data_IF_742863291776
#
_entry.id   IF_742863291776
#
_cell.length_a   1.000
_cell.length_b   1.000
_cell.length_c   1.000
_cell.angle_alpha   90.00
_cell.angle_beta   90.00
_cell.angle_gamma   90.00
#
_symmetry.space_group_name_H-M   'P 1'
#
loop_
_entity.id
_entity.type
_entity.pdbx_description
1 polymer ?
#
# COMPACT_ATOMS: atom_id res chain seq x y z
N UNK A 1 -1.55 -25.45 11.49
CA UNK A 1 -0.24 -24.43 12.06
C UNK A 1 -0.99 -23.29 12.96
N UNK A 2 -1.50 -23.62 14.25
CA UNK A 2 -1.39 -22.62 15.29
C UNK A 2 -0.63 -21.35 15.55
N UNK A 3 -0.81 -20.57 15.21
CA UNK A 3 0.00 -19.30 15.66
C UNK A 3 -0.17 -18.37 17.09
N UNK A 4 0.17 -17.54 17.17
CA UNK A 4 -0.02 -16.81 18.65
C UNK A 4 -1.11 -15.63 18.32
N UNK A 5 -1.14 -14.69 17.35
CA UNK A 5 -2.32 -13.79 17.21
C UNK A 5 -3.53 -14.58 17.09
N UNK A 6 -4.68 -13.91 17.59
CA UNK A 6 -5.97 -14.06 17.84
C UNK A 6 -6.52 -12.89 17.12
N UNK A 7 -7.58 -12.70 16.61
CA UNK A 7 -8.28 -11.77 16.29
C UNK A 7 -9.08 -10.97 17.15
N UNK A 8 -9.33 -11.35 18.76
CA UNK A 8 -9.27 -10.51 20.07
C UNK A 8 -7.89 -9.71 20.38
N UNK A 9 -6.92 -10.37 20.28
CA UNK A 9 -5.12 -9.33 20.79
C UNK A 9 -5.46 -8.33 19.44
N UNK A 10 -5.72 -8.86 18.15
CA UNK A 10 -5.50 -7.72 17.56
C UNK A 10 -5.99 -6.67 17.93
N UNK A 11 -7.37 -6.63 18.20
CA UNK A 11 -8.52 -6.14 18.57
C UNK A 11 -8.29 -4.62 19.26
N UNK A 12 -7.56 -5.65 20.60
CA UNK A 12 -6.82 -4.90 21.69
C UNK A 12 -5.52 -4.24 21.48
N UNK A 13 -4.86 -5.08 20.72
CA UNK A 13 -3.68 -4.10 20.65
C UNK A 13 -3.68 -3.05 19.66
N UNK A 14 -4.90 -3.02 18.64
CA UNK A 14 -5.07 -2.06 18.03
C UNK A 14 -5.71 -0.33 18.60
N UNK A 15 -6.27 -1.23 19.36
CA UNK A 15 -7.01 0.49 20.34
C UNK A 15 -5.97 1.11 21.38
N UNK A 16 -4.72 0.42 21.76
CA UNK A 16 -3.51 0.42 22.39
C UNK A 16 -3.08 1.50 21.32
N UNK A 17 -2.74 0.95 20.04
CA UNK A 17 -1.62 1.96 18.49
C UNK A 17 -2.04 3.09 18.22
N UNK A 18 -3.57 2.96 18.67
CA UNK A 18 -4.88 4.34 18.26
C UNK A 18 -4.36 5.22 19.44
N UNK A 19 -4.97 4.52 20.99
CA UNK A 19 -4.19 5.70 21.73
C UNK A 19 -2.86 6.43 22.23
N UNK A 20 -1.88 5.29 22.21
CA UNK A 20 -0.50 6.03 22.13
C UNK A 20 0.19 6.40 20.85
N UNK A 21 -0.64 6.69 20.04
CA UNK A 21 -0.42 6.90 18.28
C UNK A 21 1.45 6.46 17.66
N UNK A 22 1.28 5.38 18.38
CA UNK A 22 2.72 4.33 17.98
C UNK A 22 2.42 3.09 17.32
N UNK A 23 3.28 2.96 16.45
CA UNK A 23 2.28 1.41 15.30
C UNK A 23 3.14 0.57 16.18
N UNK A 24 2.26 -0.81 16.88
CA UNK A 24 2.40 -1.71 17.80
C UNK A 24 2.52 -2.79 16.70
N UNK A 25 3.66 -3.76 16.47
CA UNK A 25 4.30 -5.13 16.27
C UNK A 25 4.17 -6.24 16.81
N UNK A 26 3.07 -6.71 16.32
CA UNK A 26 2.28 -7.78 17.03
C UNK A 26 3.05 -9.12 16.30
N UNK A 27 3.87 -10.04 17.23
CA UNK A 27 4.77 -11.44 16.86
C UNK A 27 3.73 -12.63 16.55
N UNK A 28 3.12 -13.38 15.52
CA UNK A 28 2.27 -14.43 15.79
C UNK A 28 3.52 -15.70 15.73
N UNK A 29 4.90 -15.67 15.26
CA UNK A 29 5.61 -17.10 15.20
C UNK A 29 6.40 -17.52 13.91
N UNK A 30 7.12 -18.14 13.53
CA UNK A 30 8.06 -18.26 12.19
C UNK A 30 8.12 -17.33 11.46
N UNK A 31 9.02 -16.10 12.57
CA UNK A 31 9.48 -14.90 12.05
C UNK A 31 8.02 -14.07 11.28
N UNK A 32 6.44 -14.25 11.38
CA UNK A 32 5.42 -13.48 11.02
C UNK A 32 5.53 -12.47 11.81
N UNK A 33 5.07 -11.38 11.32
CA UNK A 33 4.88 -10.00 12.58
C UNK A 33 3.33 -9.37 11.27
N UNK A 34 2.61 -8.67 12.49
CA UNK A 34 1.61 -7.40 12.08
C UNK A 34 2.26 -5.91 12.69
N UNK A 35 1.66 -5.03 11.83
CA UNK A 35 2.15 -4.10 12.34
C UNK A 35 1.06 -3.03 12.08
N UNK A 36 0.36 -2.74 13.29
CA UNK A 36 -0.65 -2.08 13.08
C UNK A 36 -0.33 -0.57 13.38
N UNK A 37 -1.56 -0.08 12.40
CA UNK A 37 -1.92 1.43 11.97
C UNK A 37 -1.75 1.93 13.29
N UNK A 38 -1.09 2.92 13.35
CA UNK A 38 -1.29 4.40 14.98
C UNK A 38 -2.43 5.29 14.24
N UNK A 39 -3.11 4.98 12.83
CA UNK A 39 -3.62 6.16 12.59
C UNK A 39 -5.13 5.81 11.92
N UNK A 40 -5.31 4.08 11.49
CA UNK A 40 -6.27 3.21 11.37
C UNK A 40 -6.85 2.09 12.17
N UNK A 41 -7.78 2.43 12.61
CA UNK A 41 -8.20 1.22 13.47
C UNK A 41 -8.28 -0.18 12.51
N UNK A 42 -8.12 -1.00 13.55
CA UNK A 42 -7.57 -2.70 13.20
C UNK A 42 -7.32 -2.66 11.65
N UNK A 43 -6.39 -1.51 11.13
CA UNK A 43 -5.82 -1.68 9.92
C UNK A 43 -4.31 -2.10 10.27
N UNK A 44 -3.21 -3.03 9.64
CA UNK A 44 -2.11 -3.30 9.79
C UNK A 44 -1.23 -3.89 8.68
N UNK A 45 -0.17 -3.78 8.41
CA UNK A 45 0.45 -5.07 7.38
C UNK A 45 1.43 -5.83 7.88
N UNK A 46 1.15 -6.99 7.05
CA UNK A 46 1.90 -8.43 7.39
C UNK A 46 3.30 -8.28 6.92
N UNK A 47 4.20 -8.43 7.70
CA UNK A 47 5.65 -9.30 7.39
C UNK A 47 6.00 -10.03 7.50
N UNK A 48 7.02 -10.64 6.59
CA UNK A 48 7.77 -11.84 7.57
C UNK A 48 9.49 -11.56 7.31
N UNK A 49 9.93 -11.93 8.26
CA UNK A 49 11.49 -11.83 8.27
C UNK A 49 12.58 -12.92 7.50
N UNK A 50 13.24 -12.91 6.72
CA UNK A 50 13.72 -14.31 5.85
C UNK A 50 15.24 -13.80 6.13
N UNK A 51 16.25 -14.84 6.28
CA UNK A 51 17.35 -14.49 6.07
C UNK A 51 17.89 -14.79 7.93
N UNK A 52 19.47 -14.96 8.04
CA UNK A 52 20.47 -15.25 9.40
C UNK A 52 20.20 -13.79 9.88
N UNK A 53 20.33 -14.05 11.10
CA UNK A 53 20.38 -12.71 12.38
C UNK A 53 20.91 -11.26 11.90
N UNK A 54 22.06 -11.62 11.60
CA UNK A 54 22.79 -10.52 10.63
C UNK A 54 22.38 -9.80 9.10
N UNK A 55 21.81 -10.76 8.40
CA UNK A 55 20.93 -10.01 7.35
C UNK A 55 19.74 -10.55 7.04
N UNK A 56 18.66 -10.00 7.75
CA UNK A 56 17.53 -10.19 7.92
C UNK A 56 17.12 -8.92 7.17
N UNK A 57 15.85 -9.68 5.88
CA UNK A 57 14.84 -8.90 4.47
C UNK A 57 14.01 -8.86 5.62
N UNK A 58 12.95 -8.03 5.25
CA UNK A 58 11.78 -7.91 5.79
C UNK A 58 10.91 -8.42 4.34
N UNK A 59 10.17 -8.63 4.36
CA UNK A 59 9.27 -9.27 3.50
C UNK A 59 7.92 -8.74 3.40
N UNK A 60 7.18 -7.94 2.77
CA UNK A 60 5.39 -7.60 3.04
C UNK A 60 4.98 -8.72 2.43
N UNK A 61 3.88 -9.21 3.50
CA UNK A 61 2.96 -10.02 2.86
C UNK A 61 1.47 -9.67 2.10
N UNK A 62 1.03 -8.01 3.12
CA UNK A 62 0.27 -7.64 2.48
C UNK A 62 -0.46 -6.55 3.55
N UNK A 63 -2.06 -7.17 3.42
CA UNK A 63 -2.86 -5.63 4.56
C UNK A 63 -3.71 -6.82 5.20
N UNK A 64 -3.83 -6.20 6.58
CA UNK A 64 -4.96 -6.74 7.50
C UNK A 64 -5.73 -5.54 7.77
N UNK A 65 -6.90 -5.42 7.23
CA UNK A 65 -7.93 -4.84 7.14
C UNK A 65 -8.98 -5.58 6.88
N UNK A 66 -9.89 -5.77 7.99
CA UNK A 66 -11.05 -6.13 7.99
C UNK A 66 -11.86 -5.28 6.63
N UNK A 67 -12.69 -5.88 5.86
CA UNK A 67 -13.56 -5.48 4.77
C UNK A 67 -13.10 -4.76 3.40
N UNK A 68 -11.51 -4.78 3.28
CA UNK A 68 -11.10 -4.77 2.48
C UNK A 68 -11.06 -5.70 1.28
N UNK A 69 -10.90 -5.57 0.08
CA UNK A 69 -10.78 -6.56 -0.97
C UNK A 69 -9.25 -6.76 -0.50
N UNK A 70 -8.52 -5.92 -0.01
CA UNK A 70 -6.57 -6.43 0.01
C UNK A 70 -6.38 -7.27 1.25
N UNK A 71 -7.53 -7.39 2.06
CA UNK A 71 -7.67 -8.13 3.58
C UNK A 71 -6.89 -9.74 3.60
N UNK A 72 -5.88 -9.64 3.87
CA UNK A 72 -5.44 -10.68 4.45
C UNK A 72 -5.48 -11.32 5.52
N UNK A 73 -5.94 -12.11 5.65
CA UNK A 73 -5.97 -12.92 7.05
C UNK A 73 -5.65 -13.33 7.86
N UNK A 74 -6.07 -13.96 9.16
CA UNK A 74 -4.54 -14.77 9.53
C UNK A 74 -4.21 -15.92 9.08
N UNK A 75 -4.79 -16.68 8.50
CA UNK A 75 -4.91 -17.93 8.28
C UNK A 75 -3.92 -17.87 6.88
N UNK A 76 -4.06 -16.93 6.04
CA UNK A 76 -3.29 -16.65 4.87
C UNK A 76 -2.15 -16.22 5.34
N UNK A 77 -1.90 -15.33 6.09
CA UNK A 77 -0.57 -14.64 5.93
C UNK A 77 0.07 -15.90 6.47
N UNK A 78 0.04 -16.71 7.60
CA UNK A 78 0.61 -18.03 7.80
C UNK A 78 1.07 -18.86 6.93
N UNK A 79 -0.15 -19.21 6.11
CA UNK A 79 0.27 -20.00 4.91
C UNK A 79 1.58 -19.72 3.70
N UNK A 80 1.10 -17.84 3.76
CA UNK A 80 1.90 -17.33 2.57
C UNK A 80 3.86 -17.60 3.46
N UNK A 81 3.36 -16.94 5.01
CA UNK A 81 4.34 -17.29 5.39
C UNK A 81 5.49 -18.34 5.57
N UNK A 82 4.89 -19.48 5.57
CA UNK A 82 5.47 -21.07 5.78
C UNK A 82 5.94 -20.90 3.90
N UNK A 83 4.87 -20.54 3.21
CA UNK A 83 5.45 -21.03 1.33
C UNK A 83 6.73 -20.04 1.42
N UNK A 84 7.14 -19.10 1.83
CA UNK A 84 8.23 -18.39 2.10
C UNK A 84 9.43 -18.64 2.29
N UNK A 85 9.32 -19.44 3.40
CA UNK A 85 9.94 -19.96 4.31
C UNK A 85 10.48 -20.99 3.91
N UNK A 86 9.56 -21.81 2.82
CA UNK A 86 10.33 -23.05 1.99
C UNK A 86 10.36 -23.15 0.92
N UNK A 87 10.76 -21.76 0.32
CA UNK A 87 11.24 -21.35 -1.27
C UNK A 87 10.21 -22.01 -1.64
N UNK A 88 8.84 -22.15 -1.83
CA UNK A 88 7.82 -22.79 -2.72
C UNK A 88 6.90 -21.58 -3.24
N UNK A 89 6.72 -22.26 -4.67
CA UNK A 89 6.01 -21.10 -5.28
C UNK A 89 4.82 -20.62 -4.81
N UNK A 90 4.49 -19.26 -4.27
CA UNK A 90 3.51 -18.64 -3.83
C UNK A 90 2.69 -18.08 -4.99
N UNK A 91 1.77 -18.78 -5.03
CA UNK A 91 0.76 -18.43 -6.08
C UNK A 91 0.24 -16.95 -6.07
N UNK A 92 0.93 -16.01 -6.95
CA UNK A 92 0.42 -14.61 -7.15
C UNK A 92 -0.66 -13.96 -6.97
N UNK A 93 -1.30 -14.05 -5.54
CA UNK A 93 -2.54 -13.19 -5.89
C UNK A 93 -2.95 -11.89 -5.07
N UNK A 94 -2.61 -10.98 -6.45
CA UNK A 94 -4.05 -9.72 -6.04
C UNK A 94 -3.11 -8.14 -5.65
N UNK A 95 -1.99 -7.66 -6.64
CA UNK A 95 -2.29 -6.02 -7.22
C UNK A 95 -1.68 -5.09 -6.26
N UNK A 96 -1.10 -5.40 -5.35
CA UNK A 96 -0.43 -4.39 -4.92
C UNK A 96 1.34 -4.41 -5.45
N UNK A 97 2.04 -5.32 -5.51
CA UNK A 97 3.08 -5.34 -5.53
C UNK A 97 3.60 -4.98 -6.85
N UNK A 98 3.19 -4.62 -7.63
CA UNK A 98 3.23 -4.11 -9.35
C UNK A 98 2.57 -2.87 -9.07
N UNK A 99 2.58 -1.63 -8.67
CA UNK A 99 2.73 -0.44 -9.39
C UNK A 99 2.94 -0.43 -10.56
N UNK A 100 2.82 -0.46 -11.67
CA UNK A 100 3.77 0.09 -13.03
C UNK A 100 4.41 1.03 -12.89
N UNK A 101 5.19 1.08 -12.84
CA UNK A 101 6.53 1.89 -12.10
C UNK A 101 5.88 3.05 -13.55
N UNK A 102 5.65 4.27 -12.84
CA UNK A 102 4.91 5.08 -14.03
C UNK A 102 5.71 5.46 -15.22
N UNK A 103 6.15 5.16 -15.81
CA UNK A 103 7.48 5.81 -16.59
C UNK A 103 7.45 7.27 -17.23
N UNK A 104 8.78 8.17 -17.06
CA UNK A 104 8.21 9.68 -17.13
C UNK A 104 7.99 9.98 -18.53
N UNK A 105 7.48 8.82 -19.87
CA UNK A 105 7.00 9.20 -20.36
C UNK A 105 5.46 9.20 -20.57
N UNK A 106 4.86 8.52 -19.48
CA UNK A 106 3.22 8.62 -19.21
C UNK A 106 3.12 9.60 -18.37
N UNK A 107 4.06 10.27 -17.38
CA UNK A 107 4.41 11.76 -16.26
C UNK A 107 3.92 12.54 -17.01
N UNK A 108 4.61 12.49 -18.19
CA UNK A 108 4.78 13.85 -19.03
C UNK A 108 3.55 13.77 -19.55
N UNK A 109 2.84 12.80 -20.38
CA UNK A 109 1.70 12.72 -20.83
C UNK A 109 0.67 13.02 -20.34
N UNK A 110 0.04 12.61 -19.00
CA UNK A 110 -0.62 13.22 -18.29
C UNK A 110 -0.42 14.62 -17.73
N UNK A 111 0.97 15.09 -17.53
CA UNK A 111 0.78 16.81 -17.88
C UNK A 111 0.46 17.13 -18.66
N UNK A 112 0.57 17.41 -19.78
CA UNK A 112 0.30 17.60 -21.31
C UNK A 112 -0.99 17.84 -21.05
N UNK A 113 -1.98 16.55 -20.79
CA UNK A 113 -3.26 16.85 -21.07
C UNK A 113 -4.07 17.59 -19.86
N UNK A 114 -3.21 17.35 -18.73
CA UNK A 114 -3.94 18.34 -17.43
C UNK A 114 -3.88 19.94 -18.13
N UNK A 115 -2.57 20.63 -18.94
CA UNK A 115 -1.94 21.63 -19.12
C UNK A 115 -3.14 22.17 -20.40
N UNK A 116 -3.56 21.18 -21.39
CA UNK A 116 -3.88 21.57 -22.80
C UNK A 116 -5.26 21.89 -22.43
N UNK A 117 -6.45 21.46 -21.87
CA UNK A 117 -7.39 22.95 -21.37
C UNK A 117 -7.41 24.19 -20.45
N UNK A 118 -5.71 23.82 -19.67
CA UNK A 118 -5.76 25.64 -19.62
C UNK A 118 -4.75 26.22 -20.74
N UNK A 119 -4.46 25.93 -21.22
CA UNK A 119 -3.64 26.81 -22.51
C UNK A 119 -4.64 26.66 -23.89
N UNK A 120 -5.40 26.08 -23.85
CA UNK A 120 -6.81 26.30 -24.97
C UNK A 120 -7.48 27.11 -24.51
N UNK A 121 -7.63 27.45 -23.21
CA UNK A 121 -8.57 28.43 -23.16
C UNK A 121 -7.42 30.30 -23.06
N UNK A 122 -6.12 30.28 -22.82
CA UNK A 122 -5.39 31.05 -22.72
C UNK A 122 -5.31 31.46 -24.22
N UNK A 123 -5.18 30.56 -24.61
CA UNK A 123 -5.18 30.87 -26.04
C UNK A 123 -6.12 31.68 -26.62
N UNK A 124 -7.47 31.10 -26.72
CA UNK A 124 -9.01 30.92 -27.47
C UNK A 124 -8.84 32.89 -26.22
N UNK A 125 -8.99 33.22 -24.86
CA UNK A 125 -8.51 34.44 -25.14
C UNK A 125 -7.68 35.25 -25.41
N UNK A 126 -6.39 35.31 -25.25
CA UNK A 126 -5.48 35.84 -26.71
C UNK A 126 -5.91 36.38 -27.65
N UNK A 127 -6.40 34.91 -28.17
CA UNK A 127 -7.49 35.45 -29.68
C UNK A 127 -8.14 36.42 -29.79
N UNK A 128 -9.25 36.37 -28.68
CA UNK A 128 -10.36 37.28 -28.59
C UNK A 128 -9.98 38.81 -28.23
N UNK A 129 -8.80 38.68 -27.31
CA UNK A 129 -8.36 40.18 -26.84
C UNK A 129 -7.80 40.49 -28.40
N UNK A 130 -7.29 40.06 -29.08
CA UNK A 130 -6.49 40.38 -29.94
C UNK A 130 -6.80 40.62 -31.19
N UNK A 131 -8.02 40.16 -31.68
CA UNK A 131 -9.38 40.23 -32.85
C UNK A 131 -9.88 41.37 -32.45
N UNK A 132 -10.25 41.88 -31.37
CA UNK A 132 -10.76 42.98 -30.60
C UNK A 132 -10.30 44.14 -31.22
N UNK A 133 -8.53 44.74 -31.85
CA UNK A 133 -7.91 45.22 -31.94
C UNK A 133 -7.59 45.40 -33.34
N UNK A 134 -8.07 44.70 -34.05
CA UNK A 134 -8.02 44.04 -35.93
C UNK A 134 -9.09 44.65 -36.41
N UNK A 135 -10.50 45.11 -35.44
CA UNK A 135 -11.82 45.59 -36.09
C UNK A 135 -11.63 46.76 -36.21
N UNK A 136 -11.12 47.56 -37.35
CA UNK A 136 -11.47 49.26 -37.55
C UNK A 136 -12.08 49.46 -38.40
#
# INVERSE_FOLDING_TARGET
MEGRLKKSLIKSASKIALAEKKTISLADGGRLFLNLSRSIPNKGVWYVFTGRTKKQKRIRLGIYQPGSPLHIDIKTARVRATAIKHNLPISPCSIEEQKPSITLAELARRYLTLKQHSLASTTLEGYKTRGKYWIK
#
